data_IF_589139692596
#
_entry.id   IF_589139692596
#
_cell.length_a   1.000
_cell.length_b   1.000
_cell.length_c   1.000
_cell.angle_alpha   90.00
_cell.angle_beta   90.00
_cell.angle_gamma   90.00
#
_symmetry.space_group_name_H-M   'P 1'
#
loop_
_entity.id
_entity.type
_entity.pdbx_description
1 polymer ?
#
# COMPACT_ATOMS: atom_id res chain seq x y z
N UNK A 1 -37.43 10.16 -11.13
CA UNK A 1 -36.28 9.10 -10.44
C UNK A 1 -37.11 8.98 -9.39
N UNK A 2 -37.09 7.60 -8.81
CA UNK A 2 -37.97 7.16 -7.49
C UNK A 2 -36.63 7.14 -6.34
N UNK A 3 -37.36 8.00 -4.94
CA UNK A 3 -36.64 8.05 -3.91
C UNK A 3 -35.60 6.31 -3.82
N UNK A 4 -35.99 5.38 -4.34
CA UNK A 4 -34.78 4.14 -4.20
C UNK A 4 -34.22 4.43 -4.89
N UNK A 5 -34.49 4.69 -6.37
CA UNK A 5 -33.08 5.33 -6.89
C UNK A 5 -32.15 6.15 -7.10
N UNK A 6 -32.89 6.93 -6.03
CA UNK A 6 -31.59 7.88 -5.63
C UNK A 6 -30.58 7.33 -4.72
N UNK A 7 -30.93 6.25 -3.68
CA UNK A 7 -30.35 6.12 -2.80
C UNK A 7 -29.62 4.62 -3.65
N UNK A 8 -29.82 4.14 -4.44
CA UNK A 8 -29.12 3.16 -4.88
C UNK A 8 -28.40 3.79 -5.65
N UNK A 9 -28.17 4.64 -6.67
CA UNK A 9 -26.98 5.30 -7.15
C UNK A 9 -26.08 6.45 -5.82
N UNK A 10 -26.70 6.86 -5.14
CA UNK A 10 -26.05 6.85 -3.92
C UNK A 10 -25.03 6.21 -3.49
N UNK A 11 -25.76 4.43 -3.07
CA UNK A 11 -24.67 4.07 -2.59
C UNK A 11 -23.62 3.27 -3.56
N UNK A 12 -24.30 3.19 -5.10
CA UNK A 12 -23.31 2.38 -5.93
C UNK A 12 -22.03 3.71 -6.25
N UNK A 13 -22.39 5.08 -5.96
CA UNK A 13 -20.89 6.33 -6.43
C UNK A 13 -20.24 5.89 -5.02
N UNK A 14 -20.95 5.83 -4.20
CA UNK A 14 -19.64 5.51 -2.83
C UNK A 14 -19.43 4.51 -2.73
N UNK A 15 -19.85 3.19 -2.81
CA UNK A 15 -19.27 2.35 -3.19
C UNK A 15 -18.28 2.29 -4.09
N UNK A 16 -18.23 2.70 -5.50
CA UNK A 16 -17.47 2.64 -6.50
C UNK A 16 -16.23 3.49 -5.95
N UNK A 17 -16.32 4.49 -4.86
CA UNK A 17 -15.09 5.49 -4.23
C UNK A 17 -14.12 4.38 -3.70
N UNK A 18 -15.08 3.44 -2.57
CA UNK A 18 -14.11 3.19 -1.70
C UNK A 18 -13.47 1.20 -2.64
N UNK A 19 -14.33 1.19 -4.08
CA UNK A 19 -13.43 0.35 -4.21
C UNK A 19 -12.08 1.19 -5.64
N UNK A 20 -12.40 1.90 -6.17
CA UNK A 20 -11.03 2.97 -6.73
C UNK A 20 -9.92 3.28 -5.38
N UNK A 21 -10.53 3.37 -4.40
CA UNK A 21 -9.02 3.63 -3.55
C UNK A 21 -8.65 2.13 -2.67
N UNK A 22 -9.14 0.87 -3.05
CA UNK A 22 -8.73 -0.63 -2.61
C UNK A 22 -7.58 -0.78 -2.95
N UNK A 23 -6.60 -0.82 -2.28
CA UNK A 23 -4.80 -1.04 -2.59
C UNK A 23 -5.16 -2.53 -2.48
N UNK A 24 -5.51 -2.86 -1.69
CA UNK A 24 -5.02 -4.68 -1.28
C UNK A 24 -5.84 -5.56 -2.20
N UNK A 25 -4.94 -6.43 -2.64
CA UNK A 25 -4.16 -7.07 -2.15
C UNK A 25 -2.78 -6.10 -2.66
N UNK A 26 -2.67 -5.79 -3.55
CA UNK A 26 -1.33 -4.99 -4.10
C UNK A 26 -1.02 -3.17 -3.45
N UNK A 27 0.09 -2.91 -3.87
CA UNK A 27 0.62 -1.45 -3.25
C UNK A 27 -0.46 -0.67 -3.91
N UNK A 28 -0.65 -0.81 -5.28
CA UNK A 28 -1.47 0.40 -5.78
C UNK A 28 -2.64 0.13 -5.93
N UNK A 29 -3.58 1.19 -5.41
CA UNK A 29 -5.30 1.15 -5.62
C UNK A 29 -5.84 0.79 -6.70
N UNK A 30 -6.46 0.05 -7.03
CA UNK A 30 -7.45 -0.33 -7.94
C UNK A 30 -7.78 1.08 -9.22
N UNK A 31 -8.02 2.37 -8.65
CA UNK A 31 -8.63 2.96 -9.60
C UNK A 31 -6.94 3.55 -10.54
N UNK A 32 -5.98 3.11 -10.02
CA UNK A 32 -4.35 3.94 -10.66
C UNK A 32 -4.38 2.82 -11.42
N UNK A 33 -4.55 1.72 -11.42
CA UNK A 33 -4.55 0.86 -12.29
C UNK A 33 -5.27 0.42 -13.28
N UNK A 34 -6.39 1.15 -12.97
CA UNK A 34 -7.63 1.18 -14.22
C UNK A 34 -7.41 2.08 -15.23
N UNK A 35 -6.80 3.32 -14.39
CA UNK A 35 -6.45 4.99 -15.34
C UNK A 35 -5.15 4.08 -16.13
N UNK A 36 -4.17 3.41 -15.52
CA UNK A 36 -2.74 3.20 -16.08
C UNK A 36 -3.56 2.32 -17.72
N UNK A 37 -4.54 1.49 -17.05
CA UNK A 37 -4.91 -0.05 -17.98
C UNK A 37 -5.72 1.26 -19.43
N UNK A 38 -6.00 2.26 -19.10
CA UNK A 38 -7.26 2.40 -20.43
C UNK A 38 -6.28 4.24 -20.69
N UNK A 39 -4.77 3.89 -19.94
CA UNK A 39 -3.94 4.98 -21.02
C UNK A 39 -3.46 6.20 -20.42
N UNK A 40 -4.70 6.63 -19.41
CA UNK A 40 -4.86 7.77 -18.70
C UNK A 40 -3.67 8.10 -17.72
N UNK A 41 -3.25 9.27 -17.41
CA UNK A 41 -2.36 9.74 -16.40
C UNK A 41 -3.18 9.77 -14.89
N UNK A 42 -2.00 9.00 -14.29
CA UNK A 42 -2.87 8.93 -12.61
C UNK A 42 -2.43 10.23 -12.34
N UNK A 43 -1.04 10.79 -12.06
CA UNK A 43 -0.65 12.36 -11.87
C UNK A 43 -0.56 13.17 -12.81
N UNK A 44 -0.54 14.42 -12.69
CA UNK A 44 -0.44 15.58 -13.23
C UNK A 44 0.99 15.78 -14.14
N UNK A 45 2.40 15.25 -13.31
CA UNK A 45 3.44 15.35 -13.16
C UNK A 45 4.61 13.83 -13.36
N UNK A 46 4.07 12.69 -13.87
CA UNK A 46 4.49 11.79 -13.24
C UNK A 46 4.05 10.74 -12.66
N UNK A 47 4.97 11.11 -11.75
CA UNK A 47 4.59 10.92 -9.93
C UNK A 47 4.26 11.61 -8.81
N UNK A 48 3.97 12.79 -9.35
CA UNK A 48 3.77 14.15 -8.70
C UNK A 48 2.70 14.94 -8.77
N UNK A 49 2.08 16.00 -8.37
CA UNK A 49 1.50 17.08 -8.59
C UNK A 49 -0.29 16.27 -8.25
N UNK A 50 -1.29 17.04 -8.84
CA UNK A 50 -2.42 16.72 -8.99
C UNK A 50 -2.92 14.79 -8.84
N UNK A 51 -3.58 14.31 -8.30
CA UNK A 51 -3.75 13.00 -8.35
C UNK A 51 -5.10 13.04 -8.71
N UNK A 52 -5.25 12.21 -10.45
CA UNK A 52 -6.56 12.44 -11.02
C UNK A 52 -7.18 11.18 -10.58
N UNK A 53 -6.61 10.26 -9.93
CA UNK A 53 -7.88 9.25 -9.22
C UNK A 53 -8.42 9.54 -8.06
N UNK A 54 -7.58 10.52 -7.05
CA UNK A 54 -7.89 10.68 -6.43
C UNK A 54 -9.20 11.80 -6.03
N UNK A 55 -8.81 12.86 -7.07
CA UNK A 55 -10.06 13.79 -7.74
C UNK A 55 -11.13 13.14 -8.19
N UNK A 56 -11.25 12.60 -9.43
CA UNK A 56 -12.32 11.46 -9.41
C UNK A 56 -13.22 10.57 -7.84
N UNK A 57 -12.33 10.26 -7.63
CA UNK A 57 -12.91 9.48 -6.17
C UNK A 57 -13.38 10.84 -5.14
N UNK A 58 -12.89 12.02 -5.24
CA UNK A 58 -13.70 12.60 -4.25
C UNK A 58 -14.63 13.44 -4.94
N UNK A 59 -14.81 13.50 -6.04
CA UNK A 59 -16.18 14.18 -6.90
C UNK A 59 -17.20 13.01 -7.19
N UNK A 60 -16.58 12.00 -6.98
CA UNK A 60 -18.03 10.48 -7.09
C UNK A 60 -18.67 10.61 -5.38
N UNK A 61 -17.51 10.43 -4.21
CA UNK A 61 -17.75 10.68 -3.02
C UNK A 61 -19.01 11.87 -2.61
N UNK A 62 -18.36 13.16 -3.33
CA UNK A 62 -19.95 14.46 -3.01
C UNK A 62 -20.75 13.94 -3.80
N UNK A 63 -20.83 13.83 -5.08
CA UNK A 63 -21.97 13.37 -5.60
C UNK A 63 -22.97 12.28 -5.06
N UNK A 64 -22.17 11.21 -4.67
CA UNK A 64 -22.72 10.18 -3.98
C UNK A 64 -23.72 11.07 -2.44
N UNK A 65 -22.56 11.81 -1.95
CA UNK A 65 -23.78 12.56 -0.24
C UNK A 65 -24.57 13.34 -0.50
N UNK A 66 -24.39 14.08 -1.35
CA UNK A 66 -25.24 14.96 -2.26
C UNK A 66 -26.87 14.53 -2.28
N UNK A 67 -26.70 12.75 -3.17
CA UNK A 67 -27.88 12.55 -3.64
C UNK A 67 -28.17 10.91 -2.76
N UNK A 68 -27.38 10.99 -1.81
CA UNK A 68 -27.61 10.25 -0.57
C UNK A 68 -28.92 11.19 0.32
N UNK A 69 -28.42 12.25 0.79
CA UNK A 69 -29.07 13.10 1.36
C UNK A 69 -30.56 13.77 0.78
N UNK A 70 -30.74 13.90 -0.33
CA UNK A 70 -31.84 14.06 -1.31
C UNK A 70 -32.92 12.61 -1.33
N UNK A 71 -32.15 11.76 -1.20
CA UNK A 71 -33.07 10.38 -0.95
C UNK A 71 -33.96 9.90 0.22
N UNK A 72 -32.65 10.42 1.38
CA UNK A 72 -33.24 10.19 3.07
C UNK A 72 -34.43 11.15 3.20
N UNK A 73 -35.28 10.93 4.17
CA UNK A 73 -36.45 12.06 4.71
C UNK A 73 -35.94 12.27 6.49
N UNK A 74 -35.48 11.14 6.90
CA UNK A 74 -35.28 11.41 8.83
C UNK A 74 -33.92 10.88 8.53
N UNK A 75 -32.68 11.45 9.51
CA UNK A 75 -31.84 11.07 9.96
C UNK A 75 -30.96 11.93 8.63
N UNK A 76 -31.48 12.41 7.84
CA UNK A 76 -30.50 12.52 6.38
C UNK A 76 -29.01 13.14 6.96
N UNK A 77 -29.28 14.29 7.67
CA UNK A 77 -27.82 14.52 8.20
C UNK A 77 -26.90 13.56 8.75
N UNK A 78 -27.35 12.83 9.76
CA UNK A 78 -26.36 11.98 10.52
C UNK A 78 -26.09 10.88 9.55
N UNK A 79 -26.81 10.14 8.81
CA UNK A 79 -26.51 9.04 7.80
C UNK A 79 -25.39 9.81 6.69
N UNK A 80 -26.14 11.03 5.92
CA UNK A 80 -24.61 11.47 5.17
C UNK A 80 -23.34 11.65 5.91
N UNK A 81 -23.23 12.40 7.39
CA UNK A 81 -21.86 12.10 8.06
C UNK A 81 -21.90 11.49 8.40
N UNK A 82 -22.15 10.11 8.43
CA UNK A 82 -22.20 8.72 8.66
C UNK A 82 -20.88 8.24 7.52
N UNK A 83 -21.75 8.48 6.59
CA UNK A 83 -21.19 7.73 4.93
C UNK A 83 -20.40 8.99 4.18
N UNK A 84 -19.67 9.59 5.30
CA UNK A 84 -18.81 10.59 4.84
C UNK A 84 -17.45 10.25 5.12
N UNK A 85 -17.46 9.81 6.53
CA UNK A 85 -16.30 9.08 7.22
C UNK A 85 -16.15 7.35 6.97
N UNK A 86 -17.22 6.77 6.32
CA UNK A 86 -16.75 5.59 6.44
C UNK A 86 -15.72 5.08 5.59
N UNK A 87 -16.03 5.76 3.92
CA UNK A 87 -14.68 5.60 2.94
C UNK A 87 -13.32 5.39 3.63
N UNK A 88 -13.49 6.59 4.57
CA UNK A 88 -12.05 6.36 5.18
C UNK A 88 -11.33 5.19 6.22
N UNK A 89 -12.42 5.17 6.95
CA UNK A 89 -11.91 4.33 7.80
C UNK A 89 -12.39 2.80 7.69
N UNK A 90 -13.42 2.20 6.91
CA UNK A 90 -14.12 0.73 6.64
C UNK A 90 -12.63 0.37 5.94
N UNK A 91 -11.86 0.46 4.58
CA UNK A 91 -11.53 -0.15 3.81
C UNK A 91 -10.02 -0.98 4.54
N UNK A 92 -9.32 -0.46 5.42
CA UNK A 92 -8.30 -0.67 6.14
C UNK A 92 -9.03 -1.66 7.06
N UNK A 93 -10.49 -1.70 8.03
CA UNK A 93 -10.56 -2.79 8.86
C UNK A 93 -11.52 -3.97 8.16
N UNK A 94 -11.94 -3.94 6.54
CA UNK A 94 -12.22 -4.83 6.01
C UNK A 94 -10.87 -5.72 5.49
N UNK A 95 -10.04 -5.29 4.88
CA UNK A 95 -8.48 -5.85 4.75
C UNK A 95 -8.54 -6.76 6.20
N UNK A 96 -7.97 -6.20 7.17
CA UNK A 96 -7.41 -6.68 8.58
C UNK A 96 -8.33 -7.84 8.65
N UNK A 97 -9.97 -7.81 8.65
CA UNK A 97 -10.14 -8.75 8.83
C UNK A 97 -10.16 -10.04 8.03
N UNK A 98 -10.68 -9.37 6.56
CA UNK A 98 -10.18 -10.26 5.49
C UNK A 98 -8.44 -11.13 6.05
N UNK A 99 -7.25 -10.45 6.00
CA UNK A 99 -6.34 -11.14 6.46
C UNK A 99 -6.58 -11.66 7.32
N UNK A 100 -6.93 -11.80 8.25
CA UNK A 100 -6.66 -12.20 9.93
C UNK A 100 -7.92 -13.87 9.51
N UNK A 101 -8.87 -13.92 9.02
CA UNK A 101 -10.20 -14.77 9.02
C UNK A 101 -9.45 -15.91 7.54
N UNK A 102 -9.10 -15.11 5.95
CA UNK A 102 -9.24 -16.03 5.10
C UNK A 102 -8.27 -15.61 4.06
N UNK A 103 -7.21 -14.98 4.73
CA UNK A 103 -6.14 -14.84 4.16
C UNK A 103 -5.34 -15.95 4.48
N UNK A 104 -4.33 -16.19 3.76
CA UNK A 104 -3.03 -17.26 3.78
C UNK A 104 -1.77 -16.83 3.51
N UNK A 105 -1.14 -17.82 3.79
CA UNK A 105 0.30 -17.25 2.96
C UNK A 105 0.62 -15.36 3.40
N UNK A 106 1.51 -15.41 2.26
CA UNK A 106 1.89 -13.91 2.05
C UNK A 106 1.25 -12.98 1.94
N UNK A 107 -0.66 -13.67 1.59
CA UNK A 107 -2.03 -13.05 1.55
C UNK A 107 -2.03 -12.23 2.79
N UNK A 108 -1.92 -12.90 4.21
CA UNK A 108 -1.57 -12.62 5.08
C UNK A 108 -1.05 -11.79 6.12
N UNK A 109 0.04 -11.77 5.22
CA UNK A 109 1.25 -10.52 5.62
C UNK A 109 0.62 -9.45 5.36
N UNK A 110 1.10 -8.19 6.49
CA UNK A 110 1.23 -6.76 6.52
C UNK A 110 2.65 -6.29 6.35
N UNK A 111 2.96 -5.16 6.13
CA UNK A 111 4.20 -4.62 6.17
C UNK A 111 4.15 -3.08 6.45
N UNK A 112 4.43 -3.29 7.81
CA UNK A 112 4.37 -1.42 8.37
C UNK A 112 5.28 -0.47 7.97
N UNK A 113 5.04 -0.16 6.83
CA UNK A 113 6.04 1.18 6.31
C UNK A 113 6.80 1.68 7.33
N UNK A 114 5.55 2.26 7.98
CA UNK A 114 5.98 3.67 9.21
C UNK A 114 7.04 3.20 9.70
N UNK A 115 6.86 1.91 10.35
CA UNK A 115 8.12 1.18 11.36
C UNK A 115 9.16 1.01 10.55
N UNK A 116 9.47 0.82 9.56
CA UNK A 116 10.52 0.48 8.61
C UNK A 116 11.61 1.12 8.50
N UNK A 117 12.59 0.90 8.02
CA UNK A 117 13.79 1.65 7.42
C UNK A 117 15.03 1.20 7.39
N UNK A 118 15.82 1.68 6.55
CA UNK A 118 17.24 1.44 6.07
C UNK A 118 18.29 2.63 6.42
N UNK A 119 19.46 1.73 7.36
CA UNK A 119 20.79 2.50 7.64
C UNK A 119 21.84 1.99 6.32
N UNK A 120 22.25 2.91 5.87
CA UNK A 120 23.42 2.58 5.52
C UNK A 120 25.13 3.31 5.74
N UNK A 121 25.87 2.69 5.45
CA UNK A 121 27.24 3.33 5.56
C UNK A 121 28.26 2.87 4.48
N UNK A 122 29.12 3.84 3.99
CA UNK A 122 30.12 3.61 2.90
C UNK A 122 31.03 3.96 3.65
N UNK A 123 31.98 2.90 3.34
CA UNK A 123 32.94 2.47 3.51
C UNK A 123 34.27 2.50 2.47
N UNK A 124 35.16 3.51 1.86
CA UNK A 124 35.92 2.98 0.29
C UNK A 124 34.78 2.52 -0.71
N UNK A 125 34.73 1.67 -1.75
CA UNK A 125 34.34 1.31 -2.72
C UNK A 125 32.79 0.42 -2.09
N UNK A 126 32.70 0.13 -0.82
CA UNK A 126 31.79 -0.91 -0.09
C UNK A 126 30.40 0.07 0.75
N UNK A 127 29.14 -0.14 0.08
CA UNK A 127 28.35 0.15 1.47
C UNK A 127 27.91 -1.14 2.11
N UNK A 128 27.88 -0.64 3.50
CA UNK A 128 27.06 -1.94 4.49
C UNK A 128 25.90 -1.30 4.85
N UNK A 129 25.29 -1.89 5.30
CA UNK A 129 23.58 -1.30 6.08
C UNK A 129 23.08 -2.29 6.70
N UNK A 130 21.85 -1.98 7.09
CA UNK A 130 20.97 -2.70 8.25
C UNK A 130 19.61 -2.20 7.79
N UNK A 131 18.34 -3.15 7.27
CA UNK A 131 17.24 -2.29 7.70
C UNK A 131 16.28 -3.54 8.36
N UNK A 132 15.92 -2.44 9.08
CA UNK A 132 14.81 -3.13 9.99
C UNK A 132 13.20 -2.95 9.70
N UNK A 133 12.94 -4.07 8.94
CA UNK A 133 11.44 -4.30 8.56
C UNK A 133 10.61 -4.80 9.06
N UNK A 134 9.89 -4.35 9.53
CA UNK A 134 8.40 -4.39 10.45
C UNK A 134 7.36 -5.39 9.99
N UNK A 135 6.76 -6.44 10.76
CA UNK A 135 5.86 -7.04 9.48
C UNK A 135 4.63 -7.28 10.75
N UNK A 136 3.58 -7.66 10.12
CA UNK A 136 2.32 -8.21 11.05
C UNK A 136 1.69 -9.71 9.98
N UNK A 137 1.54 -10.79 10.60
CA UNK A 137 1.28 -11.94 10.73
C UNK A 137 -0.12 -12.02 11.18
N UNK A 138 -0.91 -11.83 10.03
CA UNK A 138 -2.66 -11.76 10.89
C UNK A 138 -2.92 -13.46 10.97
N UNK A 139 -2.41 -14.24 10.54
CA UNK A 139 -2.65 -15.88 10.31
C UNK A 139 -2.46 -16.46 11.64
N UNK A 140 -3.36 -17.75 11.45
CA UNK A 140 -2.64 -18.76 12.60
C UNK A 140 -1.79 -19.48 12.12
N UNK A 141 -0.95 -19.39 11.39
CA UNK A 141 0.33 -20.47 11.14
C UNK A 141 1.47 -19.46 10.80
N UNK A 142 2.38 -20.45 10.79
CA UNK A 142 3.53 -19.10 10.53
C UNK A 142 3.97 -19.18 9.10
N UNK A 143 4.57 -18.05 8.90
CA UNK A 143 4.57 -17.48 7.62
C UNK A 143 6.40 -17.70 6.86
N UNK A 144 6.62 -18.64 6.00
CA UNK A 144 8.00 -18.13 5.32
C UNK A 144 7.71 -17.70 4.12
N UNK A 145 8.57 -16.79 3.94
CA UNK A 145 8.59 -15.79 2.88
C UNK A 145 10.05 -15.29 2.14
N UNK A 146 10.05 -14.99 0.96
CA UNK A 146 11.15 -13.80 0.64
C UNK A 146 10.59 -12.67 0.28
N UNK A 147 11.28 -11.78 0.88
CA UNK A 147 11.29 -10.24 0.62
C UNK A 147 12.63 -9.55 -0.47
N UNK A 148 12.23 -8.62 -1.15
CA UNK A 148 12.66 -7.60 -2.15
C UNK A 148 12.48 -6.40 -2.19
N UNK A 149 13.34 -5.64 -2.02
CA UNK A 149 13.24 -4.09 -2.14
C UNK A 149 12.77 -3.95 -3.66
N UNK A 150 11.19 -3.19 -3.93
CA UNK A 150 11.26 -2.94 -5.36
C UNK A 150 11.04 -1.62 -5.37
N UNK A 151 12.21 -1.23 -6.82
CA UNK A 151 12.50 -0.11 -7.22
C UNK A 151 11.44 1.39 -7.06
N UNK A 152 12.25 2.17 -6.27
CA UNK A 152 11.61 3.07 -5.86
C UNK A 152 12.21 4.49 -6.69
N UNK A 153 11.59 5.23 -7.67
CA UNK A 153 11.93 6.52 -8.30
C UNK A 153 12.33 7.34 -7.32
N UNK A 154 12.49 7.45 -6.44
CA UNK A 154 12.52 8.42 -5.29
C UNK A 154 13.99 8.34 -4.50
N UNK A 155 14.36 7.17 -4.42
CA UNK A 155 15.60 7.26 -3.85
C UNK A 155 17.01 7.67 -4.62
N UNK A 156 17.50 8.66 -4.37
CA UNK A 156 18.73 9.21 -4.70
C UNK A 156 19.97 8.20 -5.01
N UNK A 157 19.91 7.74 -6.25
CA UNK A 157 21.14 6.70 -6.65
C UNK A 157 20.64 5.67 -7.32
N UNK A 158 21.40 5.69 -8.41
CA UNK A 158 21.46 3.86 -9.27
C UNK A 158 21.56 2.87 -8.50
N UNK A 159 22.11 3.03 -6.82
CA UNK A 159 22.63 2.20 -6.13
C UNK A 159 21.28 1.00 -5.32
N UNK A 160 20.21 1.49 -5.11
CA UNK A 160 19.72 1.02 -4.59
C UNK A 160 18.23 0.44 -5.46
N UNK A 161 18.15 0.47 -6.82
CA UNK A 161 17.70 -0.11 -7.73
C UNK A 161 18.47 -1.63 -7.74
N UNK A 162 19.39 -1.72 -7.02
CA UNK A 162 20.38 -2.93 -7.34
C UNK A 162 19.95 -3.66 -5.84
N UNK A 163 19.80 -2.88 -4.84
CA UNK A 163 19.81 -3.33 -3.66
C UNK A 163 18.88 -4.68 -3.65
N UNK A 164 19.30 -6.16 -4.18
CA UNK A 164 18.44 -6.93 -3.49
C UNK A 164 18.89 -8.05 -2.01
N UNK A 165 18.21 -6.30 -1.14
CA UNK A 165 18.90 -6.64 0.18
C UNK A 165 18.75 -7.94 1.03
N UNK A 166 17.77 -8.70 0.10
CA UNK A 166 16.87 -9.86 1.03
C UNK A 166 17.33 -11.06 0.34
N UNK A 167 17.17 -10.52 -1.32
CA UNK A 167 17.91 -12.10 -2.30
C UNK A 167 16.71 -12.96 -1.69
N UNK A 168 17.46 -14.56 -1.57
CA UNK A 168 16.82 -15.77 -1.33
C UNK A 168 16.76 -15.62 0.09
N UNK A 169 16.78 -14.94 0.93
CA UNK A 169 17.13 -15.55 2.56
C UNK A 169 15.24 -15.13 2.39
N UNK A 170 14.76 -17.22 3.08
CA UNK A 170 13.90 -17.04 3.81
C UNK A 170 13.80 -16.20 5.17
N UNK A 171 12.45 -15.61 5.11
CA UNK A 171 12.14 -14.87 6.67
C UNK A 171 11.10 -15.98 7.36
N UNK A 172 10.90 -15.65 8.45
CA UNK A 172 9.80 -16.60 8.70
C UNK A 172 8.83 -15.72 10.09
N UNK A 173 7.67 -15.65 10.18
CA UNK A 173 6.79 -14.22 10.44
C UNK A 173 6.08 -15.34 11.53
N UNK A 174 6.27 -15.49 13.05
CA UNK A 174 5.13 -16.15 13.51
C UNK A 174 3.78 -16.05 13.47
N UNK A 175 3.08 -17.30 14.19
CA UNK A 175 1.50 -16.68 14.02
C UNK A 175 1.18 -15.55 14.96
N UNK A 176 0.18 -14.80 14.16
CA UNK A 176 -0.42 -13.73 14.79
C UNK A 176 0.79 -12.54 15.48
N UNK A 177 1.90 -12.55 15.07
CA UNK A 177 2.46 -11.65 16.04
C UNK A 177 3.03 -10.49 14.79
N UNK A 178 3.37 -10.11 15.70
CA UNK A 178 3.99 -8.32 14.87
C UNK A 178 5.44 -8.54 15.32
N UNK A 179 6.37 -8.57 14.47
CA UNK A 179 8.07 -8.62 14.59
C UNK A 179 8.91 -7.36 13.74
N UNK A 180 9.77 -7.14 13.73
CA UNK A 180 10.83 -6.40 13.14
C UNK A 180 11.91 -7.33 13.52
N UNK A 181 12.70 -7.24 11.73
CA UNK A 181 13.71 -8.44 11.29
C UNK A 181 14.50 -7.56 10.73
N UNK A 182 15.36 -7.34 11.47
CA UNK A 182 16.94 -6.94 10.92
C UNK A 182 17.39 -7.18 9.56
N UNK A 183 17.80 -7.09 8.39
CA UNK A 183 18.53 -7.81 7.98
C UNK A 183 19.72 -6.74 7.14
N UNK A 184 20.73 -7.09 7.27
CA UNK A 184 22.49 -6.86 6.59
C UNK A 184 22.54 -7.01 5.48
N UNK A 185 22.87 -5.77 4.62
CA UNK A 185 23.17 -6.20 3.15
C UNK A 185 24.75 -5.69 3.27
N UNK A 186 25.17 -6.14 2.11
CA UNK A 186 26.56 -5.58 1.96
C UNK A 186 26.96 -5.55 0.46
N UNK A 187 27.22 -4.89 0.21
CA UNK A 187 27.32 -4.41 -1.74
C UNK A 187 28.33 -3.16 -2.12
N UNK A 188 28.97 -3.62 -3.42
CA UNK A 188 30.44 -2.83 -3.89
C UNK A 188 29.49 -1.71 -4.88
N UNK A 189 30.01 -0.38 -4.54
CA UNK A 189 29.17 0.65 -5.11
C UNK A 189 30.46 1.33 -5.70
N UNK A 190 29.82 1.77 -7.64
CA UNK A 190 31.29 2.48 -8.29
C UNK A 190 30.64 3.95 -8.38
N UNK A 191 29.81 4.35 -7.97
CA UNK A 191 29.08 6.09 -7.74
C UNK A 191 29.64 6.69 -6.89
N UNK A 192 30.85 7.03 -7.23
CA UNK A 192 31.42 7.91 -6.57
C UNK A 192 30.49 9.38 -5.25
N UNK A 193 29.48 9.22 -6.55
CA UNK A 193 28.34 10.55 -5.37
C UNK A 193 27.60 10.18 -4.29
N UNK A 194 27.36 8.58 -4.44
CA UNK A 194 26.94 7.96 -3.06
C UNK A 194 27.43 8.56 -1.93
N UNK A 195 26.44 9.12 -1.23
CA UNK A 195 26.72 9.79 0.31
C UNK A 195 27.41 8.81 1.13
N UNK A 196 28.35 9.05 2.10
CA UNK A 196 29.48 8.15 3.12
C UNK A 196 28.08 7.56 3.95
N UNK A 197 26.89 8.35 4.00
CA UNK A 197 26.15 7.24 5.10
C UNK A 197 24.04 7.85 4.88
N UNK A 198 23.54 7.08 5.04
CA UNK A 198 22.46 7.92 5.25
C UNK A 198 20.97 6.67 5.46
N UNK A 199 19.98 7.47 5.71
CA UNK A 199 18.88 6.18 6.15
C UNK A 199 17.79 6.64 5.26
N UNK A 200 16.79 5.14 5.06
CA UNK A 200 16.19 5.77 4.32
C UNK A 200 14.57 5.20 4.40
N UNK A 201 13.29 5.75 4.19
CA UNK A 201 12.07 4.78 4.52
C UNK A 201 11.28 4.60 3.65
N UNK A 202 9.82 3.81 3.47
CA UNK A 202 8.82 3.80 2.94
C UNK A 202 9.19 2.79 1.77
N UNK A 203 9.98 2.36 2.10
CA UNK A 203 10.14 1.25 0.92
C UNK A 203 9.11 0.36 -0.16
N UNK A 204 8.85 0.04 -0.73
CA UNK A 204 8.02 -0.50 -0.70
C UNK A 204 9.18 -2.08 -1.48
N UNK A 205 8.33 -3.28 -1.25
CA UNK A 205 8.90 -4.54 -1.08
C UNK A 205 7.96 -5.53 -1.69
N UNK A 206 8.36 -6.64 -2.40
CA UNK A 206 7.93 -7.49 -3.11
C UNK A 206 8.23 -8.22 -1.92
N UNK A 207 7.14 -9.61 -1.44
CA UNK A 207 7.16 -10.59 -1.11
C UNK A 207 6.99 -12.04 -1.59
N UNK A 208 7.61 -13.11 -1.71
CA UNK A 208 7.44 -14.08 -2.43
C UNK A 208 7.04 -15.42 -1.63
N UNK A 209 6.50 -16.33 -1.82
CA UNK A 209 6.18 -17.82 -1.73
C UNK A 209 6.25 -18.68 -2.46
N UNK A 210 6.66 -19.68 -2.35
CA UNK A 210 6.49 -20.56 -3.48
C UNK A 210 6.22 -19.94 -4.84
N UNK A 211 5.20 -20.58 -5.43
CA UNK A 211 4.94 -19.72 -6.82
C UNK A 211 4.02 -18.48 -6.75
N UNK A 212 3.57 -17.92 -5.62
CA UNK A 212 3.10 -16.35 -5.07
C UNK A 212 3.84 -15.63 -5.19
N UNK A 213 3.29 -14.15 -5.45
CA UNK A 213 4.62 -13.09 -5.22
C UNK A 213 3.35 -11.51 -4.98
N UNK A 214 3.78 -10.75 -4.07
CA UNK A 214 2.57 -9.84 -3.73
C UNK A 214 3.27 -9.00 -3.45
N UNK A 215 3.11 -7.72 -3.58
CA UNK A 215 3.89 -6.12 -3.75
C UNK A 215 3.04 -5.64 -2.42
N UNK A 216 4.19 -5.08 -1.29
CA UNK A 216 3.68 -4.62 0.11
C UNK A 216 4.07 -2.88 -0.21
#
# INVERSE_FOLDING_TARGET
MSRRQRLAIALMLIASTIILNWSYPDAKALGERLFQWVGLPVWSRGTSGLNYVGITSLLLLFAGLFTLRASLQRHARKITLLALILPFWLPPQLVAAYQSVWAKGIYALEYVKDESSCNYKKEDEQVTGTCSLTFVNHSGQDIQFTASIRNQRYLVGSFLESLDILGDQTLTMPSRQKKTINVVFKKMVADARTPDSGTFYGMDLAVKSDEQERDL
#
